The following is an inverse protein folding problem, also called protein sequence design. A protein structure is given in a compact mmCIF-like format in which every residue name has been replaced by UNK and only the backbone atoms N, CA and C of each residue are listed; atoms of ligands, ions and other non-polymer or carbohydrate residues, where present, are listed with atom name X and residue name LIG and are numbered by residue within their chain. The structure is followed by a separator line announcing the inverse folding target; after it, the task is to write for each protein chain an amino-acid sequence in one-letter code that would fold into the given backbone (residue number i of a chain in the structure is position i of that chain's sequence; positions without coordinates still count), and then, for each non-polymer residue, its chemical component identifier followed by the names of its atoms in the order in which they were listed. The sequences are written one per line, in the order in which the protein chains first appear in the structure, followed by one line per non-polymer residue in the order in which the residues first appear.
data_IF_274827003214
#
_entry.id   IF_274827003214
#
_cell.length_a   1.000
_cell.length_b   1.000
_cell.length_c   1.000
_cell.angle_alpha   90.00
_cell.angle_beta   90.00
_cell.angle_gamma   90.00
#
_symmetry.space_group_name_H-M   'P 1'
#
loop_
_entity.id
_entity.type
_entity.pdbx_description
1 polymer ?
#
# COMPACT_ATOMS: atom_id res chain seq x y z
N UNK A 1 -51.02 47.47 14.51
CA UNK A 1 -49.47 48.18 15.25
C UNK A 1 -48.22 47.80 14.81
N UNK A 2 -48.14 48.91 14.47
CA UNK A 2 -46.39 48.87 14.11
C UNK A 2 -45.61 47.92 13.23
N UNK A 3 -45.27 48.07 11.76
CA UNK A 3 -44.23 48.26 10.82
C UNK A 3 -43.03 48.64 11.68
N UNK A 4 -42.06 47.74 11.21
CA UNK A 4 -40.57 47.46 11.22
C UNK A 4 -40.20 46.65 9.66
N UNK A 5 -39.32 47.64 8.47
CA UNK A 5 -39.45 46.72 7.30
C UNK A 5 -37.87 46.26 7.02
N UNK A 6 -37.67 46.66 5.91
CA UNK A 6 -36.13 46.57 4.91
C UNK A 6 -34.85 45.74 5.02
N UNK A 7 -34.00 45.59 3.82
CA UNK A 7 -33.90 44.19 2.94
C UNK A 7 -32.98 43.68 3.13
N UNK A 8 -32.85 42.73 2.22
CA UNK A 8 -31.65 42.58 1.01
C UNK A 8 -31.43 41.34 0.48
N UNK A 9 -31.80 41.22 -0.37
CA UNK A 9 -30.56 40.39 -1.71
C UNK A 9 -29.74 39.63 -1.11
N UNK A 10 -29.77 38.37 -1.17
CA UNK A 10 -29.24 37.29 -1.13
C UNK A 10 -29.88 35.91 -2.90
N UNK A 11 -30.00 36.93 -4.14
CA UNK A 11 -29.82 36.27 -5.11
C UNK A 11 -28.66 36.13 -5.14
N UNK A 12 -28.42 34.82 -5.81
CA UNK A 12 -27.53 34.36 -6.61
C UNK A 12 -26.36 33.80 -6.04
N UNK A 13 -26.35 32.51 -5.39
CA UNK A 13 -25.12 31.92 -5.37
C UNK A 13 -25.14 30.03 -5.47
N UNK A 14 -26.58 29.90 -6.68
CA UNK A 14 -26.16 28.75 -7.09
C UNK A 14 -25.77 28.63 -8.18
N UNK A 15 -24.51 27.96 -8.29
CA UNK A 15 -23.67 27.58 -9.17
C UNK A 15 -22.00 27.28 -8.98
N UNK A 16 -21.77 26.95 -8.00
CA UNK A 16 -20.22 25.99 -7.84
C UNK A 16 -19.77 24.81 -6.85
N UNK A 17 -20.61 23.84 -6.79
CA UNK A 17 -20.24 22.70 -6.42
C UNK A 17 -20.33 21.48 -7.36
N UNK A 18 -20.22 21.72 -8.34
CA UNK A 18 -20.06 20.39 -9.06
C UNK A 18 -18.86 20.22 -9.37
N UNK A 19 -17.75 19.60 -9.03
CA UNK A 19 -16.62 18.94 -8.53
C UNK A 19 -17.24 17.56 -8.12
N UNK A 20 -17.80 16.52 -8.67
CA UNK A 20 -17.87 15.73 -8.00
C UNK A 20 -16.26 14.39 -8.42
N UNK A 21 -16.48 13.51 -7.75
CA UNK A 21 -15.45 13.06 -8.17
C UNK A 21 -15.19 12.04 -9.05
N UNK A 22 -14.92 12.46 -10.91
CA UNK A 22 -15.23 11.45 -11.92
C UNK A 22 -14.69 10.28 -11.43
N UNK A 23 -15.92 9.05 -11.29
CA UNK A 23 -15.14 7.80 -11.61
C UNK A 23 -14.61 7.46 -12.59
N UNK A 24 -12.97 6.72 -12.27
CA UNK A 24 -12.23 5.94 -13.31
C UNK A 24 -12.30 5.62 -14.70
N UNK A 25 -12.57 6.89 -14.91
CA UNK A 25 -12.62 6.75 -16.79
C UNK A 25 -11.25 7.31 -17.37
N UNK A 26 -9.95 5.97 -16.71
CA UNK A 26 -8.86 6.32 -17.36
C UNK A 26 -7.93 4.64 -17.20
N UNK A 27 -9.08 3.71 -16.72
CA UNK A 27 -8.65 2.35 -17.28
C UNK A 27 -8.71 1.64 -18.17
N UNK A 28 -8.97 2.65 -19.53
CA UNK A 28 -9.51 2.14 -20.86
C UNK A 28 -9.13 2.86 -21.80
N UNK A 29 -8.31 3.48 -21.65
CA UNK A 29 -7.95 4.18 -22.94
C UNK A 29 -6.83 3.21 -23.85
N UNK A 30 -6.46 2.42 -23.59
CA UNK A 30 -5.45 1.45 -24.21
C UNK A 30 -6.38 0.01 -24.56
N UNK A 31 -7.75 -0.29 -25.65
CA UNK A 31 -8.44 -0.68 -26.12
C UNK A 31 -7.15 -2.56 -26.14
N UNK A 32 -6.15 -2.60 -25.42
CA UNK A 32 -5.20 -3.48 -25.70
C UNK A 32 -5.89 -5.02 -24.23
N UNK A 33 -6.16 -5.92 -24.98
CA UNK A 33 -6.50 -7.12 -24.42
C UNK A 33 -5.61 -7.66 -23.40
N UNK A 34 -5.79 -7.45 -22.16
CA UNK A 34 -5.01 -7.74 -20.84
C UNK A 34 -5.41 -9.47 -20.64
N UNK A 35 -4.46 -10.21 -20.51
CA UNK A 35 -4.78 -11.66 -20.13
C UNK A 35 -3.43 -12.10 -19.03
N UNK A 36 -4.29 -12.15 -17.62
CA UNK A 36 -3.56 -12.69 -16.85
C UNK A 36 -3.34 -13.92 -16.82
N UNK A 37 -2.34 -14.61 -16.52
CA UNK A 37 -1.75 -16.21 -16.98
C UNK A 37 -1.07 -16.17 -15.27
N UNK A 38 -1.44 -17.38 -14.31
CA UNK A 38 -0.54 -17.91 -13.56
C UNK A 38 0.08 -19.10 -14.15
N UNK A 39 1.76 -18.76 -14.26
CA UNK A 39 2.73 -19.69 -14.42
C UNK A 39 3.08 -20.44 -13.42
N UNK A 40 3.34 -21.93 -13.44
CA UNK A 40 4.00 -22.95 -12.50
C UNK A 40 5.27 -23.00 -12.73
N UNK A 41 6.00 -22.73 -11.62
CA UNK A 41 7.28 -23.14 -11.94
C UNK A 41 8.12 -22.82 -13.30
N UNK A 42 8.29 -23.29 -14.31
CA UNK A 42 9.64 -23.38 -15.22
C UNK A 42 8.76 -23.26 -16.69
N UNK A 43 7.66 -23.76 -16.50
CA UNK A 43 6.31 -23.57 -17.38
C UNK A 43 6.20 -22.25 -18.55
N UNK A 44 6.58 -22.56 -19.46
CA UNK A 44 6.97 -20.98 -20.55
C UNK A 44 5.61 -20.16 -20.83
N UNK A 45 5.84 -18.89 -20.73
CA UNK A 45 4.64 -18.27 -20.36
C UNK A 45 4.11 -17.91 -21.95
N UNK A 46 2.77 -18.07 -22.73
CA UNK A 46 2.30 -17.88 -23.55
C UNK A 46 2.56 -16.82 -24.16
N UNK A 47 2.90 -16.11 -25.36
CA UNK A 47 3.34 -15.22 -26.13
C UNK A 47 1.90 -14.72 -26.70
N UNK A 48 2.18 -12.94 -26.20
CA UNK A 48 0.98 -12.17 -26.73
C UNK A 48 0.88 -12.44 -27.84
N UNK A 49 -0.85 -12.24 -28.46
CA UNK A 49 -1.20 -12.64 -29.81
C UNK A 49 -1.58 -11.55 -30.33
N UNK A 50 -1.17 -10.91 -30.79
CA UNK A 50 -1.84 -9.73 -31.67
C UNK A 50 -1.97 -8.10 -30.50
N UNK A 51 -2.75 -7.54 -30.64
CA UNK A 51 -2.82 -7.14 -29.43
C UNK A 51 -3.03 -6.79 -27.94
N UNK A 52 -3.10 -8.43 -28.02
CA UNK A 52 -3.26 -8.97 -25.96
C UNK A 52 -1.80 -9.08 -25.54
N UNK A 53 -1.56 -8.24 -24.34
CA UNK A 53 -0.72 -7.89 -23.47
C UNK A 53 -0.99 -9.56 -22.53
N UNK A 54 0.08 -10.54 -22.48
CA UNK A 54 -0.04 -11.59 -21.16
C UNK A 54 0.65 -11.23 -20.49
N UNK A 55 0.22 -11.31 -18.87
CA UNK A 55 0.74 -10.69 -18.25
C UNK A 55 0.72 -12.07 -17.12
N UNK A 56 2.57 -12.65 -17.14
CA UNK A 56 2.23 -13.72 -16.28
C UNK A 56 2.75 -13.72 -14.63
N UNK A 57 2.00 -14.12 -13.83
CA UNK A 57 2.39 -14.26 -12.75
C UNK A 57 3.03 -15.99 -12.44
N UNK A 58 4.32 -15.78 -11.78
CA UNK A 58 5.13 -16.86 -11.52
C UNK A 58 5.13 -17.36 -10.57
N UNK A 59 4.72 -18.31 -9.66
CA UNK A 59 4.53 -19.44 -8.40
C UNK A 59 5.28 -20.51 -8.73
N UNK A 60 5.98 -20.89 -7.78
CA UNK A 60 6.49 -22.03 -7.72
C UNK A 60 5.91 -23.05 -7.63
N UNK A 61 6.84 -24.62 -8.35
CA UNK A 61 5.95 -25.75 -8.76
C UNK A 61 5.39 -26.19 -7.46
N UNK A 62 5.94 -26.08 -6.53
CA UNK A 62 4.71 -26.59 -5.03
C UNK A 62 3.13 -26.12 -4.97
N UNK A 63 3.13 -25.06 -5.35
CA UNK A 63 2.02 -24.52 -5.27
C UNK A 63 1.22 -24.85 -6.69
N UNK A 64 1.62 -25.58 -7.20
CA UNK A 64 0.33 -26.40 -8.70
C UNK A 64 -0.41 -27.68 -7.79
N UNK A 65 0.08 -27.61 -6.84
CA UNK A 65 -0.96 -28.79 -6.05
C UNK A 65 -1.04 -28.81 -4.54
N UNK A 66 -1.14 -27.53 -4.38
CA UNK A 66 -1.07 -26.64 -2.80
C UNK A 66 -2.55 -25.76 -3.03
N UNK A 67 -3.34 -26.33 -2.19
CA UNK A 67 -4.35 -24.78 -1.65
C UNK A 67 -3.45 -23.19 -1.97
N UNK A 68 -3.92 -23.02 -2.85
CA UNK A 68 -3.09 -21.51 -2.77
C UNK A 68 -3.21 -20.46 -1.51
N UNK A 69 -1.98 -19.93 -0.92
CA UNK A 69 -1.58 -19.25 -0.04
C UNK A 69 -3.21 -18.51 0.68
N UNK A 70 -4.17 -17.74 -0.44
CA UNK A 70 -5.06 -16.78 0.80
C UNK A 70 -6.25 -18.17 0.97
N UNK A 71 -6.55 -18.94 0.25
CA UNK A 71 -7.16 -20.20 0.82
C UNK A 71 -6.56 -21.11 2.02
N UNK A 72 -5.24 -20.75 2.32
CA UNK A 72 -5.02 -21.93 3.40
C UNK A 72 -5.89 -21.86 4.91
N UNK A 73 -5.61 -20.49 4.91
CA UNK A 73 -6.66 -20.01 6.61
C UNK A 73 -7.69 -20.39 5.88
N UNK A 74 -8.72 -21.69 5.66
CA UNK A 74 -9.98 -22.10 5.64
C UNK A 74 -10.41 -22.22 7.26
N UNK A 75 -11.47 -22.02 7.47
CA UNK A 75 -12.30 -21.56 8.80
C UNK A 75 -12.50 -23.36 8.52
N UNK A 76 -12.50 -24.34 7.52
CA UNK A 76 -12.95 -25.70 7.72
C UNK A 76 -12.78 -26.90 9.30
N UNK A 77 -13.56 -27.43 10.06
CA UNK A 77 -13.57 -27.97 11.23
C UNK A 77 -12.16 -28.79 11.28
N UNK A 78 -11.62 -29.39 10.25
CA UNK A 78 -10.57 -30.32 9.82
C UNK A 78 -9.50 -29.54 10.32
N UNK A 79 -9.18 -28.22 10.60
CA UNK A 79 -7.79 -27.57 10.64
C UNK A 79 -7.95 -26.94 11.93
N UNK A 80 -9.05 -27.02 12.82
CA UNK A 80 -9.13 -26.99 14.58
C UNK A 80 -8.15 -27.84 15.04
N UNK A 81 -7.37 -27.45 16.16
CA UNK A 81 -6.24 -28.05 17.31
C UNK A 81 -7.38 -29.08 17.83
N UNK A 82 -7.00 -29.91 18.13
CA UNK A 82 -7.34 -31.37 18.79
C UNK A 82 -7.84 -30.89 20.02
N UNK A 83 -7.15 -30.01 21.06
CA UNK A 83 -7.46 -29.10 22.12
C UNK A 83 -8.80 -28.69 22.10
N UNK A 84 -8.91 -27.91 20.93
CA UNK A 84 -9.95 -26.87 21.19
C UNK A 84 -11.60 -28.24 20.50
N UNK A 85 -11.00 -28.75 20.45
CA UNK A 85 -12.61 -29.86 20.15
C UNK A 85 -12.83 -30.71 21.47
N UNK A 86 -11.38 -31.09 22.48
CA UNK A 86 -11.87 -31.44 23.85
C UNK A 86 -12.88 -30.40 24.48
N UNK A 87 -12.32 -28.94 24.84
CA UNK A 87 -13.22 -28.69 25.19
C UNK A 87 -14.13 -27.91 24.61
N UNK A 88 -14.54 -28.20 23.75
CA UNK A 88 -16.00 -28.30 23.44
C UNK A 88 -16.71 -29.44 23.96
N UNK A 89 -16.17 -30.74 23.86
CA UNK A 89 -16.95 -31.38 24.44
C UNK A 89 -17.29 -31.38 25.65
N UNK A 90 -16.66 -30.89 27.01
CA UNK A 90 -16.73 -30.41 27.99
C UNK A 90 -18.46 -29.56 27.87
N UNK A 91 -18.53 -28.96 27.03
CA UNK A 91 -19.76 -27.87 27.13
C UNK A 91 -20.94 -28.34 26.45
N UNK A 92 -20.62 -29.45 25.74
CA UNK A 92 -21.73 -30.66 25.34
C UNK A 92 -22.62 -31.13 26.57
N UNK A 93 -24.38 -30.70 26.64
CA UNK A 93 -24.68 -30.77 27.79
C UNK A 93 -25.13 -29.83 28.74
N UNK A 94 -24.20 -28.40 28.35
CA UNK A 94 -24.51 -27.53 29.31
C UNK A 94 -25.83 -26.85 28.80
N UNK A 95 -26.58 -26.60 29.88
CA UNK A 95 -27.90 -25.64 29.49
C UNK A 95 -28.27 -24.71 30.20
N UNK A 96 -28.34 -23.39 30.39
CA UNK A 96 -28.16 -22.59 31.10
C UNK A 96 -28.42 -21.13 30.28
N UNK A 97 -28.24 -19.97 30.58
CA UNK A 97 -27.57 -18.51 30.14
C UNK A 97 -25.96 -18.81 29.83
N UNK A 98 -26.10 -17.88 28.52
CA UNK A 98 -24.68 -18.21 28.27
C UNK A 98 -24.13 -19.45 27.74
N UNK A 99 -25.17 -21.00 27.65
CA UNK A 99 -24.92 -22.21 26.92
C UNK A 99 -25.52 -21.69 25.36
N UNK A 100 -24.78 -22.87 24.63
CA UNK A 100 -25.58 -22.22 23.23
C UNK A 100 -26.19 -23.80 22.80
N UNK A 101 -26.96 -24.37 23.62
CA UNK A 101 -27.97 -25.00 24.26
C UNK A 101 -29.00 -24.78 23.55
N UNK A 102 -30.01 -25.77 22.28
CA UNK A 102 -31.22 -26.11 21.91
C UNK A 102 -32.26 -26.12 23.41
N UNK A 103 -31.90 -26.73 24.41
CA UNK A 103 -32.77 -27.00 25.60
C UNK A 103 -32.24 -25.96 26.91
N UNK A 104 -33.36 -25.63 27.28
CA UNK A 104 -33.28 -24.46 28.28
C UNK A 104 -33.39 -23.33 28.23
N UNK A 105 -33.83 -22.40 29.56
CA UNK A 105 -34.25 -21.07 29.47
C UNK A 105 -32.70 -20.42 28.97
N UNK A 106 -32.22 -19.28 28.54
CA UNK A 106 -31.64 -18.66 28.26
C UNK A 106 -30.67 -19.29 27.34
N UNK A 107 -30.44 -20.51 26.85
CA UNK A 107 -29.39 -20.88 26.04
C UNK A 107 -29.00 -20.05 24.68
N UNK A 108 -30.25 -19.63 23.92
CA UNK A 108 -30.34 -18.74 22.82
C UNK A 108 -29.53 -17.43 22.56
N UNK A 109 -29.18 -16.94 24.21
CA UNK A 109 -27.85 -15.93 24.70
C UNK A 109 -26.92 -16.26 23.93
N UNK A 110 -26.66 -17.83 24.20
CA UNK A 110 -25.06 -18.16 24.26
C UNK A 110 -24.49 -18.63 22.74
N UNK A 111 -25.81 -18.96 21.62
CA UNK A 111 -25.61 -19.35 20.32
C UNK A 111 -25.83 -18.12 19.27
N UNK A 112 -26.45 -17.11 20.20
CA UNK A 112 -26.72 -15.63 19.21
C UNK A 112 -24.62 -14.60 19.39
N UNK A 113 -24.53 -14.81 20.41
CA UNK A 113 -23.13 -14.87 20.73
C UNK A 113 -22.30 -15.47 19.82
N UNK A 114 -22.31 -16.45 19.91
CA UNK A 114 -21.50 -17.42 18.94
C UNK A 114 -22.09 -17.25 17.05
N UNK A 115 -23.16 -17.21 16.83
CA UNK A 115 -23.56 -16.59 15.40
C UNK A 115 -22.55 -15.00 15.41
N UNK A 116 -22.79 -14.27 16.22
CA UNK A 116 -22.47 -13.02 16.19
C UNK A 116 -20.65 -13.23 15.62
N UNK A 117 -19.94 -14.04 16.65
CA UNK A 117 -18.69 -14.01 16.83
C UNK A 117 -17.92 -14.51 15.37
N UNK A 118 -19.41 -15.53 14.90
CA UNK A 118 -18.98 -16.43 13.42
C UNK A 118 -18.90 -15.15 12.88
N UNK A 119 -20.56 -14.18 12.62
CA UNK A 119 -20.38 -13.44 11.35
C UNK A 119 -18.80 -12.39 11.39
N UNK A 120 -18.74 -11.81 12.64
CA UNK A 120 -17.59 -10.95 12.53
C UNK A 120 -16.31 -11.82 12.09
N UNK A 121 -16.23 -13.30 12.60
CA UNK A 121 -15.13 -14.08 11.51
C UNK A 121 -14.60 -14.10 10.27
N UNK A 122 -16.21 -13.98 9.36
CA UNK A 122 -16.52 -14.19 8.53
C UNK A 122 -16.02 -12.69 7.20
N UNK A 123 -16.70 -12.13 7.96
CA UNK A 123 -15.71 -10.57 7.66
C UNK A 123 -14.22 -10.24 7.72
N UNK A 124 -14.02 -10.60 8.49
CA UNK A 124 -12.21 -10.10 8.78
C UNK A 124 -11.32 -11.28 8.09
N UNK A 125 -12.25 -12.19 7.35
CA UNK A 125 -11.28 -13.32 6.21
C UNK A 125 -12.08 -13.18 4.94
N UNK A 126 -13.01 -11.73 4.70
CA UNK A 126 -13.75 -11.43 3.49
C UNK A 126 -12.31 -11.13 2.65
N UNK A 127 -12.10 -10.91 1.57
CA UNK A 127 -11.42 -11.13 0.29
C UNK A 127 -10.82 -9.38 0.33
N UNK A 128 -11.59 -8.87 0.60
CA UNK A 128 -11.62 -7.38 0.40
C UNK A 128 -10.77 -6.81 1.79
N UNK A 129 -11.32 -6.83 3.12
CA UNK A 129 -10.57 -6.96 4.10
C UNK A 129 -8.62 -7.62 4.21
N UNK A 130 -8.76 -8.49 3.84
CA UNK A 130 -7.56 -8.90 3.82
C UNK A 130 -6.29 -8.70 2.80
N UNK A 131 -7.14 -8.09 1.29
CA UNK A 131 -6.14 -7.33 0.46
C UNK A 131 -5.83 -5.78 1.26
N UNK A 132 -7.26 -5.30 1.78
CA UNK A 132 -6.76 -3.95 2.81
C UNK A 132 -5.14 -4.15 3.34
N UNK A 133 -5.49 -5.05 3.71
CA UNK A 133 -4.40 -5.39 5.54
C UNK A 133 -3.40 -5.82 4.44
N UNK A 134 -3.04 -6.44 3.44
CA UNK A 134 -2.13 -6.45 2.62
C UNK A 134 -1.41 -5.38 1.45
N UNK A 135 -2.08 -4.23 1.31
CA UNK A 135 -1.83 -3.03 1.02
C UNK A 135 -1.13 -2.34 1.91
N UNK A 136 -1.62 -2.31 3.07
CA UNK A 136 -1.40 -1.25 4.46
C UNK A 136 0.26 -1.68 4.92
N UNK A 137 0.41 -3.07 4.61
CA UNK A 137 1.77 -3.78 5.16
C UNK A 137 2.58 -3.35 4.07
N UNK A 138 2.42 -3.13 2.23
CA UNK A 138 2.99 -2.75 1.76
C UNK A 138 3.46 -1.29 1.99
N UNK A 139 2.49 -0.56 2.33
CA UNK A 139 2.52 1.02 2.80
C UNK A 139 3.80 1.08 3.61
N UNK A 140 3.53 0.23 4.67
CA UNK A 140 4.26 0.37 5.81
C UNK A 140 5.96 0.27 5.16
N UNK A 141 6.10 -0.85 4.59
CA UNK A 141 7.44 -0.81 3.87
C UNK A 141 7.80 0.13 3.36
N UNK A 142 7.03 1.10 2.12
CA UNK A 142 7.21 1.63 1.62
C UNK A 142 7.94 3.25 2.51
N UNK A 143 6.89 3.39 3.54
CA UNK A 143 7.46 4.54 4.86
C UNK A 143 8.73 4.46 5.25
N UNK A 144 9.23 2.84 5.83
CA UNK A 144 10.51 2.44 6.28
C UNK A 144 11.46 2.95 5.53
N UNK A 145 11.13 2.49 4.29
CA UNK A 145 12.29 3.01 3.21
C UNK A 145 12.84 4.33 3.39
N UNK A 146 11.45 5.23 3.13
CA UNK A 146 11.83 6.80 3.19
C UNK A 146 12.66 6.87 4.33
N UNK A 147 11.44 6.49 5.57
CA UNK A 147 12.25 7.26 6.78
C UNK A 147 13.84 6.85 6.68
N UNK A 148 14.13 5.79 6.56
CA UNK A 148 15.73 5.43 6.58
C UNK A 148 16.66 6.60 5.82
N UNK A 149 16.16 6.68 4.23
CA UNK A 149 17.05 7.67 3.69
C UNK A 149 16.72 9.28 3.75
N UNK A 150 15.51 9.11 4.43
CA UNK A 150 15.35 10.40 4.81
C UNK A 150 16.48 11.08 6.33
N UNK A 151 16.75 9.38 7.00
CA UNK A 151 17.76 10.10 8.00
C UNK A 151 19.08 9.84 7.54
N UNK A 152 19.30 9.05 6.68
CA UNK A 152 20.68 9.20 5.98
C UNK A 152 20.99 10.45 5.66
N UNK A 153 19.38 11.24 4.30
CA UNK A 153 19.65 12.01 4.12
C UNK A 153 20.01 13.48 5.42
N UNK A 154 19.76 13.65 5.85
CA UNK A 154 19.27 14.22 7.39
C UNK A 154 20.74 14.83 7.48
N UNK A 155 21.18 13.19 8.25
CA UNK A 155 22.72 13.05 8.71
C UNK A 155 23.46 13.44 7.77
N UNK A 156 23.85 13.63 6.32
CA UNK A 156 24.33 14.16 5.43
C UNK A 156 24.75 15.77 5.36
N UNK A 157 23.51 15.94 5.60
CA UNK A 157 22.88 17.16 5.19
C UNK A 157 24.19 18.13 6.59
N UNK A 158 23.90 17.71 7.93
CA UNK A 158 24.44 17.99 8.95
C UNK A 158 25.78 17.91 9.35
N UNK A 159 26.53 16.58 8.39
CA UNK A 159 27.62 16.69 8.44
C UNK A 159 28.54 17.60 7.23
N UNK A 160 27.52 18.06 6.18
CA UNK A 160 27.84 19.15 5.52
C UNK A 160 27.78 20.61 5.82
N UNK A 161 27.20 21.30 6.99
CA UNK A 161 26.58 22.30 7.60
C UNK A 161 27.81 22.84 8.76
N UNK A 162 28.15 20.91 8.72
CA UNK A 162 29.82 21.79 10.01
C UNK A 162 30.55 22.07 9.23
N UNK A 163 31.15 21.14 8.26
CA UNK A 163 32.44 21.29 7.09
C UNK A 163 32.13 22.88 6.48
N UNK A 164 30.69 23.31 6.35
CA UNK A 164 30.99 24.74 6.04
C UNK A 164 31.10 25.78 7.29
N UNK A 165 30.53 25.53 8.11
CA UNK A 165 30.61 26.57 9.18
C UNK A 165 32.24 26.57 9.63
N UNK A 166 32.84 25.44 10.00
CA UNK A 166 34.45 25.00 9.82
C UNK A 166 35.51 26.18 9.11
N UNK A 167 34.97 25.50 7.71
CA UNK A 167 35.44 27.05 6.66
C UNK A 167 35.79 28.61 6.67
N UNK A 168 34.18 28.92 7.37
CA UNK A 168 33.85 30.51 7.72
C UNK A 168 34.44 30.69 8.91
N UNK A 169 34.55 29.70 10.10
CA UNK A 169 35.11 30.53 10.77
C UNK A 169 36.65 30.48 10.83
N UNK A 170 37.13 29.14 9.34
CA UNK A 170 38.89 29.60 9.12
C UNK A 170 39.39 31.23 8.29
N UNK A 171 38.17 30.93 8.04
CA UNK A 171 38.39 32.21 6.99
C UNK A 171 37.98 33.60 7.88
N UNK A 172 37.34 33.73 9.00
CA UNK A 172 37.05 34.87 9.54
C UNK A 172 38.21 35.08 11.25
N UNK A 173 38.85 34.27 11.09
CA UNK A 173 40.19 33.99 11.79
C UNK A 173 41.34 34.59 11.04
N UNK A 174 41.50 34.33 9.67
CA UNK A 174 42.52 34.87 9.45
C UNK A 174 42.53 36.37 8.80
N UNK A 175 43.89 37.26 9.37
CA UNK A 175 43.61 38.92 9.10
C UNK A 175 43.82 38.80 7.59
N UNK A 176 43.19 39.54 6.65
CA UNK A 176 43.03 40.30 5.54
C UNK A 176 44.77 39.85 5.16
N UNK A 177 45.40 38.92 4.88
CA UNK A 177 46.80 39.41 3.78
C UNK A 177 46.50 39.03 2.18
N UNK A 178 46.25 40.45 2.13
CA UNK A 178 46.42 41.02 0.42
C UNK A 178 46.42 39.54 -0.99
N UNK A 179 45.37 40.65 -1.44
CA UNK A 179 45.02 40.05 -3.40
C UNK A 179 43.89 40.91 -3.63
N UNK A 180 44.31 41.72 -4.32
CA UNK A 180 43.87 43.02 -5.53
C UNK A 180 43.65 42.04 -6.43
N UNK A 181 41.93 42.49 -7.26
CA UNK A 181 41.41 41.52 -8.28
C UNK A 181 42.02 41.22 -9.48
N UNK A 182 42.15 39.71 -10.43
CA UNK A 182 42.13 39.24 -11.70
C UNK A 182 41.19 38.56 -12.06
N UNK A 183 40.52 39.75 -13.39
CA UNK A 183 40.62 39.39 -14.29
C UNK A 183 40.03 38.12 -15.01
N UNK A 184 38.77 37.10 -15.04
CA UNK A 184 38.65 36.39 -16.37
C UNK A 184 37.64 35.46 -16.29
N UNK A 185 36.38 35.80 -16.61
CA UNK A 185 35.06 35.12 -17.04
C UNK A 185 35.65 34.22 -18.14
N UNK A 186 35.50 32.69 -18.32
CA UNK A 186 35.23 32.16 -19.52
C UNK A 186 33.56 31.71 -19.59
N UNK A 187 33.40 32.42 -20.72
CA UNK A 187 31.99 31.74 -21.39
C UNK A 187 31.70 30.69 -21.66
N UNK A 188 30.44 29.58 -20.78
CA UNK A 188 29.95 28.49 -21.04
C UNK A 188 28.92 28.36 -21.68
N UNK A 189 29.06 28.99 -22.92
CA UNK A 189 27.56 28.62 -23.94
C UNK A 189 28.46 27.48 -24.83
N UNK A 190 27.94 26.41 -24.35
CA UNK A 190 27.64 24.63 -24.70
C UNK A 190 26.85 24.19 -24.13
N UNK A 191 25.76 24.18 -24.68
CA UNK A 191 25.20 22.98 -24.76
C UNK A 191 24.98 22.05 -24.96
N UNK A 192 25.72 21.04 -24.17
CA UNK A 192 26.08 19.55 -24.37
C UNK A 192 25.39 18.58 -24.34
N UNK A 193 24.17 17.49 -25.56
CA UNK A 193 23.66 17.15 -25.21
C UNK A 193 23.89 15.94 -24.13
N UNK A 194 22.61 16.08 -23.68
CA UNK A 194 22.53 14.44 -22.74
C UNK A 194 22.14 13.30 -23.73
N UNK A 195 23.24 12.51 -24.19
CA UNK A 195 22.85 10.90 -24.73
C UNK A 195 21.83 10.10 -23.34
N UNK A 196 20.63 10.29 -23.42
CA UNK A 196 20.12 9.03 -23.11
C UNK A 196 20.04 7.66 -23.73
N UNK A 197 20.58 6.71 -22.71
CA UNK A 197 20.77 5.48 -23.04
C UNK A 197 20.33 4.76 -21.84
N UNK A 198 19.12 4.49 -22.24
CA UNK A 198 18.07 2.93 -21.44
C UNK A 198 19.53 1.59 -22.31
N UNK A 199 20.36 1.76 -21.88
CA UNK A 199 20.72 0.24 -21.92
C UNK A 199 20.18 -1.00 -20.89
N UNK A 200 20.01 -1.80 -22.13
CA UNK A 200 19.36 -3.43 -21.37
C UNK A 200 20.92 -3.87 -21.06
N UNK A 201 20.68 -4.44 -19.76
CA UNK A 201 21.69 -5.80 -19.30
C UNK A 201 20.84 -7.19 -19.89
N UNK A 202 21.24 -7.28 -20.26
CA UNK A 202 20.93 -8.62 -20.87
C UNK A 202 21.99 -9.97 -20.93
N UNK A 203 22.05 -11.00 -19.55
CA UNK A 203 23.11 -12.35 -19.60
C UNK A 203 24.02 -11.93 -20.73
N UNK A 204 25.49 -12.41 -20.19
CA UNK A 204 26.07 -13.62 -20.27
C UNK A 204 27.63 -14.11 -19.85
N UNK A 205 27.36 -15.12 -18.71
CA UNK A 205 28.64 -16.39 -19.24
C UNK A 205 30.36 -15.56 -18.75
N UNK A 206 30.32 -16.21 -17.88
CA UNK A 206 31.83 -17.34 -17.39
C UNK A 206 31.71 -18.12 -16.04
#
# INVERSE_FOLDING_TARGET
MRIVPIPAAIAGLLAATALGPAPAAAQDTSGDKMNMVIVYGNDPCPQSRGSEITVCARKDEAERYRIPAPFRNSASPQNEAWTNKVVAYETVGAAGTMSCSPTGAGGWTGCAHKLINAAYAEKKNSPDVQFSQMIDAERQKRLSTIDTEAAATQARVEQLEKNYQARQAASDTTPAATAVPGKTTPNVSTQSAVPNTVGTASSAGK
#
